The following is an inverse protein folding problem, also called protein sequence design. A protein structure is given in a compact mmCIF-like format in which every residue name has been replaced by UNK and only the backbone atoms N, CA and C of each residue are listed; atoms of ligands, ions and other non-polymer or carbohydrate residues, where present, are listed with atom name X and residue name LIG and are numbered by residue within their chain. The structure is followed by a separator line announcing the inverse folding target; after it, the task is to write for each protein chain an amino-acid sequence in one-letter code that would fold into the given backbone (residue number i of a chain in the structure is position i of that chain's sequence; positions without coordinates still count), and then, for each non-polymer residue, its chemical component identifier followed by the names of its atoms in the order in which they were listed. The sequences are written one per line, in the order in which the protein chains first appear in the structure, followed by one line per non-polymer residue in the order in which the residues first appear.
data_IF_221671131873
#
_entry.id   IF_221671131873
#
_cell.length_a   1.000
_cell.length_b   1.000
_cell.length_c   1.000
_cell.angle_alpha   90.00
_cell.angle_beta   90.00
_cell.angle_gamma   90.00
#
_symmetry.space_group_name_H-M   'P 1'
#
loop_
_entity.id
_entity.type
_entity.pdbx_description
1 polymer ?
#
# COMPACT_ATOMS: atom_id res chain seq x y z
N UNK A 1 12.83 -9.98 13.69
CA UNK A 1 13.06 -8.65 13.32
C UNK A 1 11.45 -8.49 12.33
N UNK A 2 10.96 -7.15 12.15
CA UNK A 2 9.90 -7.38 11.24
C UNK A 2 10.28 -7.68 10.22
N UNK A 3 9.34 -7.90 8.95
CA UNK A 3 9.63 -8.11 7.34
C UNK A 3 9.37 -6.88 6.85
N UNK A 4 10.46 -6.10 6.24
CA UNK A 4 10.42 -5.13 5.55
C UNK A 4 11.19 -5.32 3.99
N UNK A 5 10.12 -4.77 3.21
CA UNK A 5 9.96 -4.57 1.58
C UNK A 5 10.08 -3.27 1.38
N UNK A 6 10.49 -3.16 -0.03
CA UNK A 6 9.95 -1.66 -1.03
C UNK A 6 10.02 -2.55 -2.25
N UNK A 7 8.70 -1.70 -2.69
CA UNK A 7 8.24 -2.10 -3.82
C UNK A 7 8.31 -0.40 -4.89
N UNK A 8 9.43 -0.11 -5.35
CA UNK A 8 9.39 1.03 -6.33
C UNK A 8 8.23 1.36 -7.44
N UNK A 9 7.38 2.11 -7.71
CA UNK A 9 6.51 1.58 -8.56
C UNK A 9 5.69 3.23 -9.45
N UNK A 10 5.38 2.91 -10.25
CA UNK A 10 4.89 4.16 -10.99
C UNK A 10 6.27 5.11 -11.86
N UNK A 11 5.87 5.96 -12.94
CA UNK A 11 6.62 7.29 -13.24
C UNK A 11 7.38 7.93 -12.55
N UNK A 12 6.60 8.18 -11.27
CA UNK A 12 7.38 9.31 -9.88
C UNK A 12 8.76 7.45 -9.27
N UNK A 13 9.10 6.62 -9.73
CA UNK A 13 9.51 5.98 -8.44
C UNK A 13 9.07 6.27 -7.32
N UNK A 14 8.21 6.52 -6.97
CA UNK A 14 7.36 6.36 -5.14
C UNK A 14 7.79 4.78 -4.88
N UNK A 15 8.14 5.06 -3.51
CA UNK A 15 7.89 3.63 -2.90
C UNK A 15 7.03 3.18 -2.11
N UNK A 16 6.56 2.01 -2.76
CA UNK A 16 5.68 1.75 -1.82
C UNK A 16 6.29 0.49 -0.33
N UNK A 17 5.80 0.70 0.40
CA UNK A 17 6.29 -0.23 1.76
C UNK A 17 5.58 -1.26 2.37
N UNK A 18 5.99 -2.37 2.10
CA UNK A 18 5.13 -3.83 3.59
C UNK A 18 5.88 -3.77 4.50
N UNK A 19 5.27 -3.75 5.74
CA UNK A 19 5.78 -4.02 6.86
C UNK A 19 4.83 -5.07 7.62
N UNK A 20 5.26 -5.95 7.94
CA UNK A 20 4.99 -7.42 8.60
C UNK A 20 5.45 -7.53 9.44
N UNK A 21 4.60 -8.65 10.85
CA UNK A 21 4.92 -9.75 11.92
C UNK A 21 5.87 -11.36 11.04
N UNK A 22 7.01 -11.28 11.69
CA UNK A 22 7.34 -12.67 10.41
C UNK A 22 7.09 -13.47 11.46
N UNK A 23 6.08 -13.60 12.24
CA UNK A 23 5.40 -14.89 12.90
C UNK A 23 3.70 -15.22 12.10
N UNK A 24 3.12 -13.97 12.32
CA UNK A 24 1.79 -13.94 11.93
C UNK A 24 1.64 -14.13 10.00
N UNK A 25 2.67 -13.49 9.82
CA UNK A 25 2.61 -12.65 8.37
C UNK A 25 1.92 -11.46 8.02
N UNK A 26 1.10 -10.92 9.06
CA UNK A 26 -0.11 -10.08 9.36
C UNK A 26 0.89 -8.86 8.81
N UNK A 27 0.47 -8.21 7.75
CA UNK A 27 1.27 -6.77 6.87
C UNK A 27 0.12 -5.50 7.04
N UNK A 28 1.17 -4.42 6.73
CA UNK A 28 -0.10 -3.41 6.43
C UNK A 28 1.16 -2.82 4.90
N UNK A 29 0.12 -2.61 4.20
CA UNK A 29 0.57 -1.60 2.73
C UNK A 29 0.82 -0.06 3.19
N UNK A 30 2.00 0.64 3.10
CA UNK A 30 2.14 1.78 3.21
C UNK A 30 2.40 2.65 1.38
N UNK A 31 1.22 3.30 1.18
CA UNK A 31 1.92 4.38 0.17
C UNK A 31 1.61 3.42 -1.43
N UNK A 32 0.41 2.64 -1.29
CA UNK A 32 0.41 2.15 -2.58
C UNK A 32 0.45 3.07 -3.65
N UNK A 33 1.50 3.84 -4.14
CA UNK A 33 1.00 4.55 -5.89
C UNK A 33 0.52 4.24 -6.52
N UNK A 34 1.12 2.97 -7.34
CA UNK A 34 0.92 2.93 -8.79
C UNK A 34 1.54 1.44 -9.12
N UNK A 35 1.10 0.38 -9.98
CA UNK A 35 1.50 -0.75 -10.41
C UNK A 35 0.91 -1.67 -9.37
N UNK A 36 -0.39 -1.66 -9.24
CA UNK A 36 -1.33 -2.72 -7.63
C UNK A 36 -0.54 -4.19 -8.29
N UNK A 37 -0.52 -4.72 -9.39
CA UNK A 37 -0.20 -6.26 -9.83
C UNK A 37 1.16 -6.18 -9.22
N UNK A 38 2.28 -5.22 -9.18
CA UNK A 38 3.48 -5.86 -8.82
C UNK A 38 3.30 -5.87 -7.29
N UNK A 39 2.81 -4.35 -6.75
CA UNK A 39 2.47 -4.97 -5.19
C UNK A 39 2.43 -5.99 -4.40
N UNK A 40 0.82 -6.69 -5.27
CA UNK A 40 0.14 -7.56 -4.84
C UNK A 40 1.29 -9.40 -5.29
N UNK A 41 2.01 -8.92 -6.23
CA UNK A 41 3.07 -10.49 -6.65
C UNK A 41 4.02 -10.08 -5.45
N UNK A 42 4.50 -9.18 -5.20
CA UNK A 42 5.14 -9.09 -3.92
C UNK A 42 4.82 -9.47 -2.77
N UNK A 43 3.68 -9.26 -2.34
CA UNK A 43 2.57 -9.48 -0.91
C UNK A 43 2.41 -11.49 -1.57
N UNK A 44 2.42 -11.50 -2.17
CA UNK A 44 2.26 -13.45 -2.45
C UNK A 44 3.71 -14.23 -2.50
N UNK A 45 5.19 -13.53 -2.81
CA UNK A 45 6.04 -14.02 -2.93
C UNK A 45 6.18 -14.29 -1.28
N UNK A 46 6.30 -12.87 -0.21
CA UNK A 46 6.57 -12.78 0.79
C UNK A 46 5.87 -13.22 1.93
N UNK A 47 4.11 -14.03 1.37
CA UNK A 47 3.39 -14.75 1.81
C UNK A 47 2.51 -13.86 3.07
N UNK A 48 2.21 -12.56 2.60
CA UNK A 48 1.93 -11.53 3.71
C UNK A 48 0.18 -11.74 3.86
N UNK A 49 0.00 -11.13 4.74
CA UNK A 49 -1.52 -10.93 5.14
C UNK A 49 -1.91 -9.66 5.48
N UNK A 50 -1.69 -9.07 4.24
CA UNK A 50 -2.12 -7.18 4.48
C UNK A 50 -3.75 -7.10 5.08
N UNK A 51 -3.95 -6.18 6.30
CA UNK A 51 -4.97 -5.75 7.12
C UNK A 51 -4.96 -4.38 6.91
N UNK A 52 -4.36 -3.08 6.48
CA UNK A 52 -4.30 -2.42 6.65
C UNK A 52 -3.85 -1.55 5.19
N UNK A 53 -4.31 -0.25 5.24
CA UNK A 53 -3.47 0.50 3.91
C UNK A 53 -3.00 2.04 4.29
N UNK A 54 -2.10 1.88 4.68
CA UNK A 54 -1.41 3.52 5.25
C UNK A 54 -0.79 4.26 4.10
N UNK A 55 -1.19 5.61 4.17
CA UNK A 55 -1.00 6.60 3.50
C UNK A 55 -0.26 7.97 4.18
N UNK A 56 0.96 8.18 3.66
CA UNK A 56 1.53 9.08 4.37
C UNK A 56 0.93 10.27 3.95
N UNK A 57 0.27 10.57 2.97
CA UNK A 57 -0.51 11.81 2.76
C UNK A 57 -1.31 11.40 1.25
N UNK A 58 -1.76 12.34 0.45
CA UNK A 58 -3.12 12.18 -0.03
C UNK A 58 -2.30 12.61 -1.91
N UNK A 59 -1.04 12.64 -1.97
CA UNK A 59 -0.67 12.91 -3.25
C UNK A 59 -0.89 11.81 -4.47
N UNK A 60 -1.23 12.07 -5.88
CA UNK A 60 -1.83 11.18 -6.51
C UNK A 60 -0.92 9.73 -6.37
N UNK A 61 0.36 10.16 -6.51
CA UNK A 61 1.86 8.83 -6.61
C UNK A 61 1.89 8.05 -5.78
N UNK A 62 0.99 8.49 -4.43
CA UNK A 62 1.32 7.64 -3.50
C UNK A 62 -0.71 7.01 -3.24
N UNK A 63 -1.14 6.89 -3.97
CA UNK A 63 -3.09 6.71 -3.99
C UNK A 63 -3.67 6.20 -4.98
N UNK A 64 -2.61 5.94 -5.97
CA UNK A 64 -3.30 4.74 -7.27
C UNK A 64 -3.47 3.81 -7.42
N UNK A 65 -2.77 3.12 -6.37
CA UNK A 65 -3.25 1.68 -6.16
C UNK A 65 -4.31 1.35 -5.39
N UNK A 66 -4.70 2.40 -4.44
CA UNK A 66 -5.44 1.61 -3.27
C UNK A 66 -6.88 0.99 -3.58
N UNK A 67 -7.61 1.19 -5.05
CA UNK A 67 -8.81 0.54 -5.46
C UNK A 67 -8.29 -1.30 -5.63
N UNK A 68 -7.26 -1.07 -6.68
CA UNK A 68 -7.03 -2.56 -7.40
C UNK A 68 -6.50 -3.64 -5.78
N UNK A 69 -5.75 -2.91 -4.86
CA UNK A 69 -5.00 -3.33 -4.11
C UNK A 69 -6.57 -4.01 -3.02
N UNK A 70 -7.15 -3.04 -2.47
CA UNK A 70 -8.07 -3.16 -1.68
C UNK A 70 -9.84 -4.27 -2.59
N UNK A 71 -9.52 -4.64 -3.97
CA UNK A 71 -9.94 -5.64 -4.12
C UNK A 71 -9.86 -6.65 -4.20
N UNK A 72 -8.43 -7.32 -3.93
CA UNK A 72 -8.41 -8.36 -3.47
C UNK A 72 -8.39 -8.85 -2.14
N UNK A 73 -7.77 -7.29 -1.37
CA UNK A 73 -7.78 -7.98 0.28
C UNK A 73 -8.96 -6.98 0.62
N UNK A 74 -9.62 -7.71 2.09
CA UNK A 74 -10.57 -6.77 2.77
C UNK A 74 -9.74 -5.46 3.77
N UNK A 75 -9.05 -4.61 3.35
CA UNK A 75 -8.22 -3.88 3.76
C UNK A 75 -8.95 -2.37 4.40
N UNK A 76 -8.39 -2.13 5.46
CA UNK A 76 -8.76 -0.40 6.09
C UNK A 76 -7.52 0.38 5.95
N UNK A 77 -8.71 1.59 5.37
CA UNK A 77 -7.69 2.32 5.09
C UNK A 77 -7.20 3.69 6.19
N UNK A 78 -5.90 3.76 6.68
CA UNK A 78 -5.94 4.91 7.42
C UNK A 78 -4.59 6.07 6.78
N UNK A 79 -5.46 7.24 7.13
CA UNK A 79 -4.62 8.60 6.38
C UNK A 79 -4.24 9.57 7.30
N UNK A 80 -2.98 9.72 7.47
CA UNK A 80 -2.09 10.21 8.61
C UNK A 80 -2.03 11.47 8.11
N UNK A 81 -2.34 12.28 7.35
CA UNK A 81 -2.37 14.08 7.35
C UNK A 81 -3.88 14.48 6.99
N UNK A 82 -4.08 15.49 7.11
CA UNK A 82 -5.06 16.53 6.93
C UNK A 82 -6.05 16.38 5.67
N UNK A 83 -7.21 16.51 5.74
CA UNK A 83 -8.08 16.00 3.91
C UNK A 83 -7.43 17.14 3.15
N UNK A 84 -6.23 16.55 2.54
CA UNK A 84 -6.38 16.70 0.93
C UNK A 84 -7.49 16.00 0.66
N UNK A 85 -9.02 16.22 0.82
CA UNK A 85 -9.85 15.50 0.29
C UNK A 85 -9.13 14.99 -1.28
N UNK A 86 -9.55 13.78 -1.72
CA UNK A 86 -8.88 13.28 -2.88
C UNK A 86 -9.57 14.60 -3.84
N UNK A 87 -8.69 15.07 -4.73
CA UNK A 87 -9.12 16.00 -6.35
C UNK A 87 -9.43 15.12 -7.08
N UNK A 88 -9.55 13.86 -6.85
CA UNK A 88 -9.88 13.16 -7.87
C UNK A 88 -10.99 11.91 -7.40
N UNK A 89 -11.65 12.07 -6.66
CA UNK A 89 -13.16 11.07 -6.13
C UNK A 89 -14.02 11.89 -6.19
N UNK A 90 -14.56 12.07 -7.63
CA UNK A 90 -15.72 13.26 -8.15
C UNK A 90 -16.13 13.12 -9.72
#
# INVERSE_FOLDING_TARGET
MPIIACVTVGAFQENCYLYACPQTRHAVIIDPGDEAERILHRIQELDLIPHYIINTHGHIDHIGAIDEVSAVYPLSLIHISEPTRPLYIS
#
